data_IF_236238595177
#
_entry.id   IF_236238595177
#
_cell.length_a   1.000
_cell.length_b   1.000
_cell.length_c   1.000
_cell.angle_alpha   90.00
_cell.angle_beta   90.00
_cell.angle_gamma   90.00
#
_symmetry.space_group_name_H-M   'P 1'
#
loop_
_entity.id
_entity.type
_entity.pdbx_description
1 polymer ?
#
# COMPACT_ATOMS: atom_id res chain seq x y z
N UNK A 1 3.30 -1.89 5.07
CA UNK A 1 3.70 -0.06 5.11
C UNK A 1 2.32 0.42 4.88
N UNK A 2 2.00 0.99 5.60
CA UNK A 2 1.19 1.82 5.29
C UNK A 2 1.21 3.22 4.18
N UNK A 3 0.57 3.97 3.96
CA UNK A 3 0.93 5.34 3.02
C UNK A 3 1.07 6.29 3.79
N UNK A 4 0.99 6.38 4.89
CA UNK A 4 0.96 7.80 5.96
C UNK A 4 2.43 7.26 6.05
N UNK A 5 3.19 6.48 6.10
CA UNK A 5 4.38 5.99 6.86
C UNK A 5 5.87 6.54 5.37
N UNK A 6 5.18 5.67 5.08
CA UNK A 6 5.87 6.17 3.22
C UNK A 6 5.44 7.93 2.97
N UNK A 7 4.67 8.55 3.14
CA UNK A 7 4.58 9.57 2.97
C UNK A 7 5.81 10.72 4.14
N UNK A 8 5.52 10.34 5.34
CA UNK A 8 6.17 11.07 6.55
C UNK A 8 7.80 10.41 6.25
N UNK A 9 8.17 9.36 5.38
CA UNK A 9 9.29 9.27 5.01
C UNK A 9 9.90 9.81 4.03
N UNK A 10 9.03 10.31 3.03
CA UNK A 10 9.61 11.28 2.00
C UNK A 10 9.23 12.31 2.13
N UNK A 11 8.80 12.52 2.80
CA UNK A 11 8.22 14.52 3.18
C UNK A 11 6.82 14.83 2.79
N UNK A 12 6.38 14.41 1.57
CA UNK A 12 4.98 14.71 0.67
C UNK A 12 4.71 13.31 -0.45
N UNK A 13 3.62 13.36 -0.69
CA UNK A 13 2.99 12.73 -1.53
C UNK A 13 3.45 13.08 -3.13
N UNK A 14 4.23 13.96 -3.08
CA UNK A 14 4.50 14.31 -4.73
C UNK A 14 5.80 13.17 -4.56
N UNK A 15 6.23 13.79 -3.32
CA UNK A 15 7.77 12.98 -3.69
C UNK A 15 7.95 11.60 -3.40
N UNK A 16 6.54 10.82 -2.73
CA UNK A 16 6.35 9.34 -2.80
C UNK A 16 6.08 9.45 -4.39
N UNK A 17 5.54 10.00 -5.19
CA UNK A 17 5.17 10.07 -6.52
C UNK A 17 6.56 10.28 -7.60
N UNK A 18 7.04 10.39 -7.46
CA UNK A 18 8.29 10.83 -8.05
C UNK A 18 9.35 9.77 -7.69
N UNK A 19 9.79 9.57 -6.36
CA UNK A 19 9.92 8.34 -6.21
C UNK A 19 9.74 6.78 -7.43
N UNK A 20 8.85 6.50 -7.33
CA UNK A 20 7.92 5.44 -7.78
C UNK A 20 8.02 5.58 -9.47
N UNK A 21 7.62 6.84 -10.11
CA UNK A 21 7.91 7.09 -11.43
C UNK A 21 6.18 7.43 -11.94
N UNK A 22 5.51 7.58 -10.89
CA UNK A 22 4.21 7.30 -11.17
C UNK A 22 2.96 8.69 -10.72
N UNK A 23 2.31 8.97 -10.56
CA UNK A 23 1.01 10.29 -10.37
C UNK A 23 0.78 10.10 -9.00
N UNK A 24 0.23 11.57 -8.36
CA UNK A 24 -0.29 11.34 -7.12
C UNK A 24 -1.39 11.01 -6.53
N UNK A 25 -2.46 10.60 -8.02
CA UNK A 25 -3.35 10.23 -8.12
C UNK A 25 -3.03 8.32 -7.83
N UNK A 26 -2.48 7.97 -8.38
CA UNK A 26 -1.65 6.41 -8.09
C UNK A 26 -1.85 6.75 -6.57
N UNK A 27 -1.51 7.35 -5.74
CA UNK A 27 -0.84 7.09 -4.67
C UNK A 27 -2.05 7.26 -3.76
N UNK A 28 -3.18 8.54 -3.47
CA UNK A 28 -4.32 8.18 -3.47
C UNK A 28 -5.30 7.00 -3.03
N UNK A 29 -5.03 6.40 -4.73
CA UNK A 29 -5.64 5.12 -4.79
C UNK A 29 -5.29 4.26 -3.66
N UNK A 30 -3.67 3.78 -3.83
CA UNK A 30 -3.39 3.06 -2.63
C UNK A 30 -3.92 3.68 -1.22
N UNK A 31 -4.72 5.11 -0.80
CA UNK A 31 -5.23 5.82 0.43
C UNK A 31 -6.83 4.67 0.44
N UNK A 32 -6.95 4.69 -0.56
CA UNK A 32 -8.89 3.45 -0.45
C UNK A 32 -8.66 2.33 -0.61
N UNK A 33 -7.41 1.82 -0.67
CA UNK A 33 -7.23 0.37 -0.11
C UNK A 33 -7.71 0.03 1.57
N UNK A 34 -8.32 -1.30 1.66
CA UNK A 34 -8.57 -1.31 3.39
C UNK A 34 -7.35 -1.15 4.08
N UNK A 35 -7.25 -0.54 5.44
CA UNK A 35 -6.13 -0.31 5.88
C UNK A 35 -5.46 0.90 5.38
N UNK A 36 -5.12 1.26 4.16
CA UNK A 36 -4.96 2.31 3.59
C UNK A 36 -2.87 1.84 3.59
N UNK A 37 -2.80 1.12 3.13
CA UNK A 37 -1.59 -0.24 2.43
C UNK A 37 -0.67 0.29 1.23
N UNK A 38 0.13 0.53 1.33
CA UNK A 38 0.77 0.49 0.18
C UNK A 38 1.11 -0.92 -0.52
N UNK A 39 0.84 -1.11 -1.84
CA UNK A 39 0.87 -2.42 -2.63
C UNK A 39 2.40 -2.95 -2.23
N UNK A 40 2.04 -4.24 -2.12
CA UNK A 40 3.45 -5.02 -1.44
C UNK A 40 4.51 -4.96 -2.26
N UNK A 41 4.36 -5.54 -3.53
CA UNK A 41 5.82 -5.23 -4.18
C UNK A 41 6.42 -3.53 -4.18
N UNK A 42 5.66 -2.73 -4.37
CA UNK A 42 6.25 -1.05 -3.92
C UNK A 42 6.58 -1.06 -2.60
N UNK A 43 5.94 -1.38 -1.40
CA UNK A 43 6.71 -1.64 -0.24
C UNK A 43 7.38 -2.27 0.11
N UNK A 44 8.14 -3.04 -0.55
CA UNK A 44 9.38 -3.78 -0.65
C UNK A 44 10.18 -3.43 -1.18
N UNK A 45 10.30 -2.35 -2.12
CA UNK A 45 10.70 -1.55 -2.76
C UNK A 45 11.39 -0.42 -1.95
N UNK A 46 10.33 0.27 -1.28
CA UNK A 46 10.22 1.20 -0.44
C UNK A 46 11.36 0.85 0.79
N UNK A 47 10.87 -0.01 1.59
CA UNK A 47 11.78 -0.81 2.25
C UNK A 47 13.06 -1.42 2.14
N UNK A 48 13.51 -1.51 1.06
CA UNK A 48 15.22 -1.73 0.54
C UNK A 48 15.37 -0.72 0.20
N UNK A 49 15.15 0.48 0.11
CA UNK A 49 15.12 1.62 -0.48
C UNK A 49 15.63 2.67 1.03
N UNK A 50 15.05 2.32 1.73
CA UNK A 50 15.33 2.85 3.25
C UNK A 50 16.10 2.88 3.86
N UNK A 51 16.97 1.79 3.31
CA UNK A 51 17.98 1.26 4.65
C UNK A 51 17.87 1.09 5.85
N UNK A 52 16.39 0.38 6.26
CA UNK A 52 16.32 -0.08 7.35
C UNK A 52 14.78 0.90 8.21
N UNK A 53 14.57 2.11 7.43
CA UNK A 53 13.83 3.01 7.98
C UNK A 53 12.51 2.86 7.90
N UNK A 54 12.01 2.00 7.15
CA UNK A 54 10.54 1.64 6.78
C UNK A 54 10.43 -0.11 6.45
N UNK A 55 9.80 -0.69 7.14
CA UNK A 55 9.89 -2.30 7.32
C UNK A 55 8.25 -2.65 6.92
N UNK A 56 8.55 -3.62 6.04
CA UNK A 56 7.94 -4.59 5.51
C UNK A 56 6.85 -5.55 6.62
N UNK A 57 5.55 -5.30 7.03
CA UNK A 57 4.74 -6.01 8.00
C UNK A 57 4.16 -6.87 7.65
N UNK A 58 4.41 -8.10 6.95
CA UNK A 58 3.78 -9.18 6.45
C UNK A 58 2.46 -9.54 6.68
N UNK A 59 1.82 -8.86 8.01
CA UNK A 59 0.66 -9.34 8.53
C UNK A 59 -0.49 -8.21 7.67
N UNK A 60 0.36 -7.27 7.44
CA UNK A 60 -0.58 -6.22 6.37
C UNK A 60 -1.53 -6.82 5.31
N UNK A 61 -0.34 -7.77 5.01
CA UNK A 61 -0.32 -8.48 3.39
C UNK A 61 -1.12 -10.05 3.13
N UNK A 62 -1.36 -10.36 4.65
CA UNK A 62 -1.95 -11.69 4.69
C UNK A 62 -3.37 -11.19 4.12
N UNK A 63 -3.61 -12.52 2.95
CA UNK A 63 -4.88 -12.54 2.65
C UNK A 63 -6.16 -12.67 3.87
N UNK A 64 -6.59 -11.29 3.89
CA UNK A 64 -7.86 -11.82 5.10
C UNK A 64 -8.98 -12.76 3.93
N UNK A 65 -8.67 -14.11 4.32
CA UNK A 65 -10.25 -15.12 3.87
C UNK A 65 -11.68 -13.76 3.81
N UNK A 66 -11.48 -13.35 2.63
CA UNK A 66 -13.08 -13.17 1.98
C UNK A 66 -14.23 -13.36 2.53
N UNK A 67 -14.56 -14.34 2.96
CA UNK A 67 -15.41 -15.18 3.08
C UNK A 67 -17.07 -14.00 3.28
N UNK A 68 -17.27 -13.28 2.58
CA UNK A 68 -18.55 -12.45 2.34
C UNK A 68 -18.47 -11.84 1.33
N UNK A 69 -19.47 -12.03 0.30
CA UNK A 69 -20.03 -12.80 -0.20
C UNK A 69 -21.00 -12.73 -1.91
N UNK A 70 -21.16 -13.96 -2.06
CA UNK A 70 -22.12 -13.72 -2.97
C UNK A 70 -23.36 -14.84 -2.97
N UNK A 71 -24.25 -13.87 -2.62
CA UNK A 71 -25.96 -14.92 -2.52
C UNK A 71 -26.17 -14.10 -4.68
N UNK A 72 -25.90 -15.76 -4.95
CA UNK A 72 -26.95 -16.02 -6.21
C UNK A 72 -27.90 -17.09 -6.43
N UNK A 73 -28.94 -17.23 -5.93
CA UNK A 73 -29.77 -17.89 -6.42
C UNK A 73 -29.87 -18.40 -7.89
N UNK A 74 -29.69 -19.67 -8.08
CA UNK A 74 -30.79 -20.24 -9.02
C UNK A 74 -30.60 -22.06 -9.00
N UNK A 75 -32.00 -22.57 -8.78
CA UNK A 75 -31.85 -24.04 -8.97
C UNK A 75 -31.70 -24.88 -7.92
#
# INVERSE_FOLDING_TARGET
>A
MRVDELVQFFGSVQRVADFYGITREAIYMWRKRPGEIVPKGRAAEAAAYSKGKLSLNPELYKKKDTTQGEGKGDS
#
